data_IF_023840016094
#
_entry.id   IF_023840016094
#
_cell.length_a   1.000
_cell.length_b   1.000
_cell.length_c   1.000
_cell.angle_alpha   90.00
_cell.angle_beta   90.00
_cell.angle_gamma   90.00
#
_symmetry.space_group_name_H-M   'P 1'
#
loop_
_entity.id
_entity.type
_entity.pdbx_description
1 polymer ?
#
# COMPACT_ATOMS: atom_id res chain seq x y z
N UNK A 1 -5.85 9.63 11.00
CA UNK A 1 -6.88 10.83 11.37
C UNK A 1 -7.70 9.97 12.53
N UNK A 2 -7.66 11.13 13.33
CA UNK A 2 -8.64 10.70 14.80
C UNK A 2 -10.20 10.88 14.08
N UNK A 3 -11.34 10.48 15.05
CA UNK A 3 -12.78 11.03 14.77
C UNK A 3 -13.02 11.95 15.32
N UNK A 4 -12.53 12.69 15.99
CA UNK A 4 -12.77 14.16 16.37
C UNK A 4 -11.96 15.16 15.24
N UNK A 5 -10.75 14.66 15.10
CA UNK A 5 -10.13 15.77 13.98
C UNK A 5 -11.37 15.62 12.40
N UNK A 6 -11.46 14.59 12.20
CA UNK A 6 -12.82 14.07 10.90
C UNK A 6 -14.09 15.12 11.16
N UNK A 7 -14.49 15.65 12.24
CA UNK A 7 -15.51 16.13 12.44
C UNK A 7 -15.62 17.24 12.22
N UNK A 8 -14.07 18.25 12.91
CA UNK A 8 -13.66 19.47 13.15
C UNK A 8 -13.79 19.54 11.14
N UNK A 9 -12.56 18.71 10.82
CA UNK A 9 -12.94 18.89 9.26
C UNK A 9 -14.08 18.96 8.24
N UNK A 10 -15.47 18.21 8.87
CA UNK A 10 -16.69 18.49 8.36
C UNK A 10 -17.17 19.36 8.49
N UNK A 11 -17.03 20.00 9.67
CA UNK A 11 -17.90 21.83 10.12
C UNK A 11 -16.94 22.38 9.68
N UNK A 12 -15.74 22.37 9.44
CA UNK A 12 -15.46 23.84 8.47
C UNK A 12 -15.60 23.24 7.30
N UNK A 13 -15.66 22.72 6.40
CA UNK A 13 -15.98 22.37 5.04
C UNK A 13 -17.49 22.66 4.86
N UNK A 14 -18.13 22.25 5.42
CA UNK A 14 -19.65 22.44 5.53
C UNK A 14 -19.96 23.99 5.85
N UNK A 15 -19.00 25.16 6.34
CA UNK A 15 -18.92 26.32 6.76
C UNK A 15 -18.88 27.01 5.41
N UNK A 16 -17.81 26.43 4.62
CA UNK A 16 -17.27 27.36 3.47
C UNK A 16 -18.26 26.48 1.98
N UNK A 17 -19.24 25.74 2.22
CA UNK A 17 -19.44 24.70 0.84
C UNK A 17 -21.16 24.60 1.74
N UNK A 18 -22.03 25.66 2.20
CA UNK A 18 -23.44 25.94 2.40
C UNK A 18 -23.75 24.75 2.98
N UNK A 19 -23.27 23.35 3.65
CA UNK A 19 -23.40 21.93 4.12
C UNK A 19 -23.68 21.49 3.15
N UNK A 20 -22.95 21.70 1.64
CA UNK A 20 -22.98 21.19 0.25
C UNK A 20 -22.00 19.49 0.67
N UNK A 21 -21.91 19.18 1.93
CA UNK A 21 -21.12 17.53 2.22
C UNK A 21 -21.96 16.71 2.75
N UNK A 22 -21.44 15.38 2.66
CA UNK A 22 -21.71 14.65 3.72
C UNK A 22 -20.59 13.74 4.70
N UNK A 23 -20.77 13.14 5.90
CA UNK A 23 -20.06 12.40 6.43
C UNK A 23 -19.70 11.71 6.73
N UNK A 24 -18.53 10.26 6.52
CA UNK A 24 -18.85 8.73 6.74
C UNK A 24 -17.36 8.70 7.50
N UNK A 25 -17.77 7.85 8.85
CA UNK A 25 -16.46 7.50 9.68
C UNK A 25 -16.75 5.88 10.47
N UNK A 26 -15.81 5.52 10.83
CA UNK A 26 -15.94 4.37 11.00
C UNK A 26 -17.34 4.01 12.25
N UNK A 27 -17.11 4.64 12.87
CA UNK A 27 -18.19 4.64 14.37
C UNK A 27 -19.90 4.94 14.19
N UNK A 28 -20.14 5.30 12.57
CA UNK A 28 -21.35 5.77 12.25
C UNK A 28 -22.25 3.90 12.25
N UNK A 29 -23.38 3.83 12.15
CA UNK A 29 -23.98 2.76 12.14
C UNK A 29 -24.04 2.67 10.51
N UNK A 30 -24.31 1.06 10.21
CA UNK A 30 -24.10 0.48 8.73
C UNK A 30 -25.20 1.12 8.01
N UNK A 31 -26.61 1.40 7.98
CA UNK A 31 -27.34 1.80 7.36
C UNK A 31 -27.30 3.42 7.16
N UNK A 32 -26.96 4.17 8.44
CA UNK A 32 -26.02 5.61 8.12
C UNK A 32 -25.10 6.10 7.06
N UNK A 33 -24.29 4.67 7.38
CA UNK A 33 -22.67 5.36 5.79
C UNK A 33 -23.69 4.56 4.61
N UNK A 34 -24.34 3.70 4.58
CA UNK A 34 -25.08 3.24 3.57
C UNK A 34 -25.70 4.30 2.87
N UNK A 35 -26.82 5.24 3.55
CA UNK A 35 -27.77 6.09 3.34
C UNK A 35 -26.52 7.43 2.74
N UNK A 36 -25.52 7.75 3.66
CA UNK A 36 -24.65 8.47 2.91
C UNK A 36 -23.98 8.69 1.77
N UNK A 37 -23.72 7.55 1.82
CA UNK A 37 -23.14 6.44 0.22
C UNK A 37 -23.68 6.65 -0.94
N UNK A 38 -24.85 6.42 -0.89
CA UNK A 38 -25.94 6.66 -1.77
C UNK A 38 -26.43 8.09 -2.20
N UNK A 39 -26.42 8.95 -1.15
CA UNK A 39 -27.06 10.62 -1.24
C UNK A 39 -25.67 11.13 -2.07
N UNK A 40 -24.64 10.66 -1.80
CA UNK A 40 -23.39 10.92 -2.27
C UNK A 40 -23.40 10.90 -4.18
N UNK A 41 -23.59 9.28 -3.94
CA UNK A 41 -23.76 8.76 -5.37
C UNK A 41 -24.49 9.44 -6.51
N UNK A 42 -25.91 9.93 -5.76
CA UNK A 42 -26.89 10.16 -6.62
C UNK A 42 -26.87 11.88 -6.63
N UNK A 43 -25.26 12.21 -6.16
CA UNK A 43 -25.19 13.74 -6.56
C UNK A 43 -26.10 14.59 -5.58
N UNK A 44 -26.72 14.00 -4.68
CA UNK A 44 -27.28 14.89 -3.78
C UNK A 44 -26.52 15.82 -2.74
N UNK A 45 -25.38 14.89 -3.16
CA UNK A 45 -24.17 16.55 -1.86
C UNK A 45 -22.85 16.57 -2.44
N UNK A 46 -22.13 17.44 -2.83
CA UNK A 46 -20.95 17.34 -3.82
C UNK A 46 -19.51 16.86 -3.29
N UNK A 47 -19.82 17.18 -1.69
CA UNK A 47 -18.23 16.87 -1.13
C UNK A 47 -18.54 15.51 -0.36
N UNK A 48 -18.11 14.72 -0.20
CA UNK A 48 -17.85 13.27 1.21
C UNK A 48 -16.54 13.96 1.92
N UNK A 49 -16.85 14.12 3.16
CA UNK A 49 -15.52 13.96 4.23
C UNK A 49 -15.55 12.41 4.72
N UNK A 50 -14.37 11.63 4.72
CA UNK A 50 -14.54 11.02 5.28
C UNK A 50 -13.09 10.22 5.85
N UNK A 51 -13.25 9.55 6.94
CA UNK A 51 -11.90 8.51 7.66
C UNK A 51 -11.82 7.58 6.74
N UNK A 52 -10.28 6.83 6.85
CA UNK A 52 -10.07 5.41 5.37
C UNK A 52 -10.91 4.55 5.79
N UNK A 53 -11.84 4.37 6.53
CA UNK A 53 -13.01 3.17 6.36
C UNK A 53 -13.70 3.30 4.48
N UNK A 54 -13.21 4.19 3.68
CA UNK A 54 -13.62 4.54 2.50
C UNK A 54 -12.63 3.47 1.75
N UNK A 55 -12.03 3.01 2.35
CA UNK A 55 -10.68 2.38 1.39
C UNK A 55 -11.83 0.97 0.70
N UNK A 56 -12.36 0.18 0.89
CA UNK A 56 -13.31 -0.90 0.51
C UNK A 56 -14.64 -0.84 0.00
N UNK A 57 -15.12 -0.89 -1.38
CA UNK A 57 -15.78 -1.39 -1.98
C UNK A 57 -16.97 0.46 -2.51
N UNK A 58 -16.40 1.16 -2.25
CA UNK A 58 -17.04 2.84 -2.79
C UNK A 58 -16.63 2.78 -3.92
N UNK A 59 -17.47 2.75 -4.84
CA UNK A 59 -17.04 2.84 -6.56
C UNK A 59 -17.79 4.47 -7.00
N UNK A 60 -17.06 5.78 -7.21
CA UNK A 60 -17.79 6.45 -7.24
C UNK A 60 -17.22 7.34 -8.51
N UNK A 61 -17.74 6.76 -9.35
CA UNK A 61 -17.26 7.05 -10.76
C UNK A 61 -17.21 8.60 -11.91
N UNK A 62 -17.57 9.28 -11.30
CA UNK A 62 -18.08 10.68 -10.93
C UNK A 62 -16.79 11.77 -10.28
N UNK A 63 -16.38 11.21 -9.24
CA UNK A 63 -15.60 11.45 -8.14
C UNK A 63 -14.49 11.98 -9.12
N UNK A 64 -14.32 13.94 -9.60
CA UNK A 64 -12.64 14.31 -10.19
C UNK A 64 -12.08 14.81 -9.21
N UNK A 65 -12.38 14.85 -7.97
CA UNK A 65 -11.27 15.36 -6.87
C UNK A 65 -11.11 14.50 -5.72
N UNK A 66 -9.71 14.27 -5.15
CA UNK A 66 -9.74 13.34 -4.16
C UNK A 66 -8.64 14.27 -3.30
N UNK A 67 -9.00 14.63 -1.63
CA UNK A 67 -8.01 15.31 -0.86
C UNK A 67 -7.61 14.60 0.38
N UNK A 68 -5.99 14.31 0.78
CA UNK A 68 -5.29 13.33 1.26
C UNK A 68 -4.92 14.20 2.45
N UNK A 69 -5.57 14.25 3.55
CA UNK A 69 -5.05 15.56 4.62
C UNK A 69 -4.56 14.06 5.68
N UNK A 70 -3.62 14.63 6.48
CA UNK A 70 -1.98 13.89 6.57
C UNK A 70 -1.57 12.65 6.11
N UNK A 71 -1.08 13.33 4.50
CA UNK A 71 -0.57 12.18 3.73
C UNK A 71 0.04 11.53 4.36
N UNK A 72 1.38 11.98 4.73
CA UNK A 72 2.58 11.82 5.61
C UNK A 72 2.33 10.63 6.33
N UNK A 73 0.96 10.28 6.70
CA UNK A 73 0.98 9.06 8.08
C UNK A 73 0.52 8.33 7.34
N UNK A 74 0.35 8.12 5.79
CA UNK A 74 -0.35 7.16 4.79
C UNK A 74 0.50 6.24 4.31
N UNK A 75 0.60 4.68 4.22
CA UNK A 75 1.07 4.11 3.22
C UNK A 75 1.28 4.57 2.13
N UNK A 76 2.53 4.65 0.91
CA UNK A 76 2.70 4.87 -0.23
C UNK A 76 1.47 3.74 -1.32
N UNK A 77 1.26 2.59 -1.26
CA UNK A 77 0.34 1.62 -1.51
C UNK A 77 -0.62 2.00 -1.16
N UNK A 78 -1.56 2.30 -0.39
CA UNK A 78 -2.72 2.78 0.36
C UNK A 78 -3.37 4.21 0.06
N UNK A 79 -1.87 5.61 -0.22
CA UNK A 79 -2.19 6.69 -1.02
C UNK A 79 -2.42 6.34 -2.64
N UNK A 80 -2.00 5.33 -3.34
CA UNK A 80 -2.14 4.95 -4.81
C UNK A 80 -3.30 4.01 -4.49
N UNK A 81 -4.10 3.35 -3.23
CA UNK A 81 -5.72 3.09 -3.25
C UNK A 81 -6.57 4.10 -3.59
N UNK A 82 -6.20 5.25 -2.83
CA UNK A 82 -7.40 6.28 -2.80
C UNK A 82 -7.19 7.35 -4.23
N UNK A 83 -5.89 6.78 -4.44
CA UNK A 83 -5.84 7.97 -5.90
C UNK A 83 -6.37 7.13 -6.74
N UNK A 84 -6.59 6.02 -6.86
CA UNK A 84 -7.53 5.37 -7.92
C UNK A 84 -8.57 5.17 -7.50
N UNK A 85 -9.27 5.96 -6.72
CA UNK A 85 -10.88 6.19 -6.88
C UNK A 85 -11.45 7.16 -7.32
N UNK A 86 -10.49 8.49 -7.68
CA UNK A 86 -10.78 9.51 -8.82
C UNK A 86 -10.14 9.04 -10.24
N UNK A 87 -10.73 9.73 -11.39
CA UNK A 87 -10.40 9.80 -12.66
C UNK A 87 -10.54 8.40 -13.06
N UNK A 88 -11.90 7.29 -12.95
CA UNK A 88 -12.81 6.58 -13.74
C UNK A 88 -13.21 7.11 -14.76
N UNK A 89 -13.62 7.96 -15.20
CA UNK A 89 -13.99 8.51 -16.13
C UNK A 89 -13.24 9.65 -17.19
N UNK A 90 -13.54 10.07 -18.11
CA UNK A 90 -13.15 10.84 -19.35
C UNK A 90 -12.70 12.46 -18.32
N UNK A 91 -13.23 12.40 -17.56
CA UNK A 91 -12.63 13.98 -16.51
C UNK A 91 -11.65 13.72 -16.09
N UNK A 92 -11.14 15.10 -16.48
CA UNK A 92 -9.60 15.32 -15.75
C UNK A 92 -10.31 15.18 -14.21
N UNK A 93 -9.13 14.83 -13.36
CA UNK A 93 -9.33 14.11 -11.92
C UNK A 93 -7.76 14.61 -11.71
N UNK A 94 -8.12 15.15 -10.03
CA UNK A 94 -7.06 15.83 -8.83
C UNK A 94 -6.80 15.09 -7.79
N UNK A 95 -5.77 14.50 -7.51
CA UNK A 95 -5.26 13.81 -6.05
C UNK A 95 -4.82 15.05 -5.67
N UNK A 96 -5.40 16.08 -4.35
CA UNK A 96 -4.05 16.57 -3.37
C UNK A 96 -3.74 15.87 -2.67
N UNK A 97 -2.08 16.06 -2.00
CA UNK A 97 -1.87 15.14 -0.63
C UNK A 97 -1.40 16.45 0.24
N UNK A 98 -1.97 16.25 1.17
CA UNK A 98 -1.58 17.84 2.24
C UNK A 98 -1.17 16.95 3.53
N UNK A 99 0.14 17.63 3.52
CA UNK A 99 1.42 17.09 4.67
C UNK A 99 1.61 18.68 5.79
N UNK A 100 1.58 18.52 6.81
CA UNK A 100 2.75 19.36 7.18
C UNK A 100 4.08 19.00 7.48
N UNK A 101 4.68 18.28 6.97
CA UNK A 101 5.86 17.64 7.11
C UNK A 101 6.26 18.29 5.24
N UNK A 102 7.37 19.16 5.44
CA UNK A 102 7.65 19.87 4.06
C UNK A 102 8.98 18.87 3.64
N UNK A 103 8.93 18.68 2.33
CA UNK A 103 10.04 17.94 1.60
C UNK A 103 9.60 16.32 2.23
N UNK A 104 8.77 15.84 1.62
CA UNK A 104 8.52 14.30 2.36
C UNK A 104 8.71 13.33 1.17
N UNK A 105 10.45 13.11 0.90
CA UNK A 105 10.31 12.24 -0.34
C UNK A 105 9.47 11.16 -1.06
N UNK A 106 9.17 10.46 0.34
CA UNK A 106 7.75 9.66 0.22
C UNK A 106 6.34 10.08 -0.47
N UNK A 107 6.08 11.59 -0.52
CA UNK A 107 4.86 11.90 -1.16
C UNK A 107 5.51 12.36 -2.99
N UNK A 108 6.65 12.96 -2.67
CA UNK A 108 7.39 13.07 -4.43
C UNK A 108 7.16 11.92 -4.92
N UNK A 109 7.68 11.18 -4.43
CA UNK A 109 7.30 9.66 -5.35
C UNK A 109 6.42 9.73 -6.48
N UNK A 110 4.99 9.41 -5.15
CA UNK A 110 3.78 9.69 -5.66
C UNK A 110 3.37 10.46 -6.75
N UNK A 111 3.82 12.14 -6.55
CA UNK A 111 3.83 12.69 -7.32
C UNK A 111 4.19 12.41 -8.58
N UNK A 112 5.18 11.75 -9.18
CA UNK A 112 6.28 12.08 -10.14
C UNK A 112 6.03 10.20 -11.16
N UNK A 113 5.04 8.90 -9.99
CA UNK A 113 4.99 8.11 -10.67
C UNK A 113 3.12 7.30 -10.07
N UNK A 114 2.89 7.21 -11.47
CA UNK A 114 1.39 6.79 -11.48
C UNK A 114 1.09 5.72 -11.78
N UNK A 115 1.95 4.84 -11.68
CA UNK A 115 2.15 3.43 -12.51
C UNK A 115 2.00 2.72 -11.06
N UNK A 116 1.62 1.91 -10.66
CA UNK A 116 1.38 1.04 -9.65
C UNK A 116 2.88 -0.20 -8.90
N UNK A 117 2.92 -0.42 -10.49
CA UNK A 117 4.24 -1.45 -10.35
C UNK A 117 5.51 -0.99 -10.07
N UNK A 118 5.57 0.18 -11.10
CA UNK A 118 6.83 1.28 -10.59
C UNK A 118 6.28 1.71 -9.22
N UNK A 119 5.43 2.07 -8.66
CA UNK A 119 5.24 2.34 -7.20
C UNK A 119 5.72 1.38 -6.08
N UNK A 120 5.29 0.21 -6.76
CA UNK A 120 5.66 -0.87 -5.58
C UNK A 120 7.22 -1.19 -5.65
N UNK A 121 8.44 -0.74 -6.88
CA UNK A 121 9.41 -0.97 -6.37
C UNK A 121 10.26 0.21 -5.89
N UNK A 122 9.33 1.36 -6.05
CA UNK A 122 9.88 2.39 -5.54
C UNK A 122 9.53 2.20 -3.67
N UNK A 123 8.78 1.94 -3.40
CA UNK A 123 8.16 1.40 -1.56
C UNK A 123 9.45 -0.06 -1.48
N UNK A 124 10.10 -0.83 -2.55
CA UNK A 124 10.89 -1.93 -2.27
C UNK A 124 12.15 -0.87 -2.01
N UNK A 125 12.71 -0.11 -2.52
CA UNK A 125 13.57 0.74 -2.45
C UNK A 125 14.14 1.03 -1.31
N UNK A 126 12.68 2.38 -0.44
CA UNK A 126 12.59 3.01 0.11
C UNK A 126 12.60 1.81 1.82
N UNK A 127 11.97 1.07 1.76
CA UNK A 127 11.84 0.20 2.96
C UNK A 127 12.96 -0.75 3.21
N UNK A 128 13.70 -1.08 2.25
CA UNK A 128 14.82 -1.83 1.83
C UNK A 128 14.40 -3.63 2.22
N UNK A 129 15.19 -4.46 2.06
CA UNK A 129 14.69 -5.85 1.83
C UNK A 129 13.84 -6.57 3.10
N UNK A 130 14.08 -5.62 3.82
CA UNK A 130 13.44 -6.26 5.85
C UNK A 130 12.12 -6.77 5.89
N UNK A 131 11.14 -6.19 4.64
CA UNK A 131 10.21 -6.55 5.04
C UNK A 131 9.32 -7.41 4.42
N UNK A 132 10.35 -7.79 3.51
CA UNK A 132 10.04 -9.54 2.62
C UNK A 132 9.86 -10.25 3.04
N UNK A 133 10.63 -10.75 4.20
CA UNK A 133 10.87 -12.22 4.97
C UNK A 133 10.02 -12.18 5.72
N UNK A 134 8.64 -11.49 6.06
CA UNK A 134 7.31 -11.64 7.23
C UNK A 134 8.35 -11.85 8.95
N UNK A 135 8.24 -10.91 9.36
CA UNK A 135 7.74 -10.88 10.77
C UNK A 135 9.39 -11.34 11.44
N UNK A 136 10.44 -11.13 11.31
CA UNK A 136 11.59 -10.99 12.29
C UNK A 136 11.94 -9.63 12.92
N UNK A 137 11.71 -8.88 14.07
CA UNK A 137 12.27 -8.06 14.87
C UNK A 137 13.42 -7.74 14.85
N UNK A 138 14.58 -8.52 14.01
CA UNK A 138 15.99 -8.95 14.58
C UNK A 138 16.49 -8.53 13.09
N UNK A 139 16.87 -7.46 12.50
CA UNK A 139 18.28 -7.23 11.54
C UNK A 139 17.88 -7.99 10.15
N UNK A 140 18.42 -7.42 9.11
CA UNK A 140 18.35 -7.79 8.07
C UNK A 140 18.97 -8.73 7.63
N UNK A 141 18.38 -10.27 6.68
CA UNK A 141 20.06 -10.84 6.60
C UNK A 141 20.83 -10.32 5.94
N UNK A 142 21.75 -10.19 6.07
CA UNK A 142 22.62 -9.60 5.60
C UNK A 142 23.21 -10.94 4.14
N UNK A 143 22.88 -10.29 3.41
CA UNK A 143 23.73 -11.32 2.19
C UNK A 143 24.37 -10.96 1.98
N UNK A 144 25.58 -12.39 1.55
CA UNK A 144 26.70 -12.59 2.11
C UNK A 144 27.34 -12.24 0.17
N UNK A 145 26.28 -12.00 -0.57
CA UNK A 145 26.85 -11.99 -2.04
C UNK A 145 25.77 -11.16 -3.24
N UNK A 146 24.92 -10.17 -2.64
CA UNK A 146 24.05 -9.69 -3.31
C UNK A 146 23.36 -8.75 -2.35
N UNK A 147 23.03 -7.61 -3.12
CA UNK A 147 21.59 -6.40 -2.81
C UNK A 147 20.89 -6.45 -3.30
N UNK A 148 19.41 -6.82 -2.59
CA UNK A 148 18.00 -7.40 -2.82
C UNK A 148 17.61 -6.04 -4.16
N UNK A 149 17.91 -5.01 -3.70
CA UNK A 149 17.44 -3.74 -4.85
C UNK A 149 18.32 -4.52 -6.04
N UNK A 150 19.54 -4.03 -5.76
CA UNK A 150 20.24 -3.79 -6.97
C UNK A 150 20.49 -4.82 -8.09
N UNK A 151 20.69 -6.13 -7.14
CA UNK A 151 20.50 -7.28 -7.68
C UNK A 151 19.02 -8.13 -8.01
N UNK A 152 17.98 -7.59 -8.29
CA UNK A 152 16.73 -8.24 -8.48
C UNK A 152 16.71 -8.91 -10.06
N UNK A 153 17.11 -8.47 -10.69
CA UNK A 153 16.95 -9.58 -11.34
C UNK A 153 18.12 -10.58 -11.11
N UNK A 154 18.94 -10.87 -10.28
CA UNK A 154 19.61 -12.34 -10.33
C UNK A 154 18.78 -12.73 -9.17
N UNK A 155 17.87 -12.28 -7.93
CA UNK A 155 17.24 -12.80 -7.53
C UNK A 155 16.23 -13.54 -7.64
N UNK A 156 16.02 -12.79 -8.90
CA UNK A 156 14.04 -13.38 -9.77
C UNK A 156 14.67 -14.74 -10.47
N UNK A 157 15.47 -14.62 -10.93
CA UNK A 157 16.26 -16.11 -11.64
C UNK A 157 16.68 -16.99 -10.37
N UNK A 158 17.11 -16.48 -9.32
CA UNK A 158 17.55 -17.87 -8.36
C UNK A 158 16.50 -18.33 -7.56
N UNK A 159 15.63 -17.69 -7.37
CA UNK A 159 14.48 -17.87 -7.03
C UNK A 159 13.39 -19.16 -7.74
N UNK A 160 13.40 -18.73 -9.00
CA UNK A 160 12.58 -19.69 -10.09
C UNK A 160 13.59 -21.17 -10.21
N UNK A 161 15.12 -21.07 -10.27
CA UNK A 161 15.95 -22.03 -10.01
C UNK A 161 15.57 -23.07 -8.58
N UNK A 162 15.43 -22.25 -7.20
CA UNK A 162 14.99 -22.90 -6.46
C UNK A 162 14.11 -23.69 -6.12
N UNK A 163 12.97 -22.83 -7.05
CA UNK A 163 11.52 -23.36 -6.90
C UNK A 163 11.50 -24.79 -7.69
N UNK A 164 12.46 -24.56 -8.95
CA UNK A 164 12.67 -25.76 -9.56
C UNK A 164 13.26 -27.22 -9.29
N UNK A 165 14.01 -26.85 -8.27
CA UNK A 165 15.26 -27.37 -7.40
C UNK A 165 13.98 -28.17 -6.60
N UNK A 166 13.29 -27.26 -5.94
CA UNK A 166 12.15 -28.28 -4.34
C UNK A 166 11.39 -28.58 -5.11
N UNK A 167 10.28 -28.16 -6.60
CA UNK A 167 9.22 -29.04 -6.63
C UNK A 167 9.13 -30.26 -7.25
N UNK A 168 10.78 -30.53 -8.01
CA UNK A 168 11.37 -31.39 -9.29
C UNK A 168 11.91 -32.28 -8.41
N UNK A 169 12.16 -32.12 -6.87
CA UNK A 169 13.05 -32.98 -5.93
C UNK A 169 14.39 -33.35 -6.29
N UNK A 170 14.89 -32.00 -7.41
CA UNK A 170 16.12 -32.12 -7.90
C UNK A 170 17.47 -32.44 -6.58
N UNK A 171 17.33 -31.66 -5.67
CA UNK A 171 18.42 -31.89 -4.43
C UNK A 171 18.26 -33.37 -3.60
N UNK A 172 17.48 -34.01 -4.07
CA UNK A 172 17.53 -35.56 -3.85
C UNK A 172 18.90 -36.19 -5.29
N UNK A 173 19.11 -35.95 -6.15
CA UNK A 173 19.99 -35.75 -7.03
C UNK A 173 21.90 -36.07 -6.71
N UNK A 174 22.32 -36.83 -7.09
CA UNK A 174 24.32 -36.60 -6.84
C UNK A 174 24.36 -35.41 -6.96
N UNK A 175 24.41 -35.00 -8.24
CA UNK A 175 24.60 -33.70 -8.62
C UNK A 175 24.59 -32.08 -7.68
N UNK A 176 23.02 -32.13 -6.86
CA UNK A 176 22.60 -31.42 -6.17
C UNK A 176 22.77 -31.84 -4.46
N UNK A 177 23.51 -32.96 -3.96
CA UNK A 177 24.23 -33.25 -3.15
C UNK A 177 25.17 -32.08 -2.07
N UNK A 178 26.23 -31.57 -2.88
CA UNK A 178 27.00 -30.53 -2.20
C UNK A 178 25.97 -29.28 -1.85
N UNK A 179 25.21 -28.95 -2.63
CA UNK A 179 24.75 -27.55 -2.59
C UNK A 179 23.26 -28.01 -1.10
N UNK A 180 22.88 -29.39 -1.29
CA UNK A 180 21.77 -29.95 0.18
C UNK A 180 22.68 -29.69 1.35
N UNK A 181 23.89 -30.36 1.37
CA UNK A 181 24.93 -30.43 2.82
C UNK A 181 25.68 -29.16 3.42
N UNK A 182 25.48 -27.84 2.20
CA UNK A 182 26.05 -26.66 2.63
C UNK A 182 24.63 -26.21 3.02
N UNK A 183 23.66 -25.98 2.98
CA UNK A 183 22.49 -25.37 2.78
C UNK A 183 22.15 -26.11 4.27
N UNK A 184 21.96 -26.92 4.66
CA UNK A 184 22.01 -28.06 6.21
C UNK A 184 23.19 -26.91 6.70
N UNK A 185 24.22 -27.35 6.44
CA UNK A 185 25.11 -26.30 7.68
C UNK A 185 24.31 -24.79 8.32
N UNK A 186 23.65 -24.57 7.48
CA UNK A 186 22.96 -22.86 8.23
C UNK A 186 22.63 -22.82 9.31
N UNK A 187 22.48 -22.42 10.16
CA UNK A 187 21.72 -22.45 12.01
C UNK A 187 20.66 -22.16 11.43
N UNK A 188 20.21 -20.96 10.59
CA UNK A 188 18.55 -20.82 10.60
C UNK A 188 17.33 -21.46 9.87
N UNK A 189 18.29 -23.05 9.07
CA UNK A 189 17.39 -24.05 8.92
C UNK A 189 17.50 -25.09 9.60
N UNK A 190 17.76 -24.51 11.02
CA UNK A 190 17.50 -25.78 12.35
C UNK A 190 16.47 -25.30 13.17
N UNK A 191 15.52 -24.05 12.90
CA UNK A 191 14.46 -23.24 13.53
C UNK A 191 13.74 -22.98 12.51
N UNK A 192 12.94 -24.37 12.19
CA UNK A 192 11.60 -24.82 11.72
C UNK A 192 10.59 -23.93 10.30
N UNK A 193 11.55 -24.52 9.79
CA UNK A 193 11.18 -24.37 8.38
C UNK A 193 10.86 -25.51 7.42
N UNK A 194 10.69 -26.78 8.18
CA UNK A 194 10.64 -28.14 7.68
C UNK A 194 9.41 -28.61 9.50
N UNK A 195 8.37 -28.46 9.39
CA UNK A 195 7.59 -28.87 9.81
C UNK A 195 6.58 -28.67 8.81
#
# INVERSE_FOLDING_TARGET
MDIENVNDLFERVSSYFDGDCLLVHGKMKSIDKDSAMEAFKRHEKSILVSTTVIEVGVDVKDATVIAIFDAHRFGLSQIHQLRGRVGRNSLQSYCFLLSDKVNNERLQILEKISDGFLLSEEVLKLRGPGDFFGNKQSGMPTFIYGDIVKDYNILSVAMDDASQIINNELYKKEEYQILYKYLKSFEFLKKGILD
#
